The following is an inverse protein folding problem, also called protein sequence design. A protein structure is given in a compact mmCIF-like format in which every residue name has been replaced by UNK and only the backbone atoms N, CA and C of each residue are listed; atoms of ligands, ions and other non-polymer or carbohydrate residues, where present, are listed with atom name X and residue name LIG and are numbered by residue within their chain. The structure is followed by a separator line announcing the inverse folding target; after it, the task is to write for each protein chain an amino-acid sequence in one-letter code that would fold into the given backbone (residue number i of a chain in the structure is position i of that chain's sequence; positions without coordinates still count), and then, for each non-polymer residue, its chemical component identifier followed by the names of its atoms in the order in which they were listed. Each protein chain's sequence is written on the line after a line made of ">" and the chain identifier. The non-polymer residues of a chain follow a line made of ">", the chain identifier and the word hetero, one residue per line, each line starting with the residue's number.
data_IF_257742347171
#
_entry.id   IF_257742347171
#
_cell.length_a   1.000
_cell.length_b   1.000
_cell.length_c   1.000
_cell.angle_alpha   90.00
_cell.angle_beta   90.00
_cell.angle_gamma   90.00
#
_symmetry.space_group_name_H-M   'P 1'
#
loop_
_entity.id
_entity.type
_entity.pdbx_description
1 polymer ?
#
# COMPACT_ATOMS: atom_id res chain seq x y z
N UNK A 1 58.95 26.72 13.21
CA UNK A 1 59.18 26.08 14.30
C UNK A 1 58.36 25.14 14.70
N UNK A 2 59.19 24.07 15.07
CA UNK A 2 59.73 22.74 15.05
C UNK A 2 58.47 21.83 15.13
N UNK A 3 58.50 20.67 14.17
CA UNK A 3 59.42 19.46 13.75
C UNK A 3 59.42 18.84 14.88
N UNK A 4 58.66 17.29 15.19
CA UNK A 4 59.52 16.25 15.36
C UNK A 4 58.56 14.84 14.96
N UNK A 5 58.99 14.14 13.73
CA UNK A 5 58.41 12.79 13.59
C UNK A 5 59.41 12.05 14.50
N UNK A 6 58.82 10.98 14.51
CA UNK A 6 59.20 8.85 14.65
C UNK A 6 58.48 8.50 14.55
N UNK A 7 58.79 7.63 13.71
CA UNK A 7 58.83 6.38 13.06
C UNK A 7 59.14 5.08 14.25
N UNK A 8 58.80 3.81 13.98
CA UNK A 8 59.08 2.74 14.91
C UNK A 8 58.23 1.59 13.98
N UNK A 9 58.29 0.74 13.22
CA UNK A 9 58.16 -0.38 12.87
C UNK A 9 58.83 -2.08 13.59
N UNK A 10 57.72 -2.68 12.97
CA UNK A 10 58.25 -4.18 13.32
C UNK A 10 57.33 -5.22 13.68
N UNK A 11 57.04 -6.28 12.89
CA UNK A 11 55.96 -7.46 13.39
C UNK A 11 56.69 -8.18 14.18
N UNK A 12 55.89 -9.25 14.52
CA UNK A 12 56.22 -10.92 14.15
C UNK A 12 54.96 -11.57 14.56
N UNK A 13 55.33 -11.92 13.05
CA UNK A 13 54.57 -13.51 12.78
C UNK A 13 54.87 -14.64 14.04
N UNK A 14 53.25 -15.62 14.75
CA UNK A 14 53.43 -16.35 15.32
C UNK A 14 52.12 -17.48 14.28
N UNK A 15 52.30 -18.15 13.89
CA UNK A 15 51.66 -19.34 13.41
C UNK A 15 51.37 -20.35 14.31
N UNK A 16 50.53 -21.36 15.11
CA UNK A 16 50.27 -21.45 15.57
C UNK A 16 49.50 -23.08 14.99
N UNK A 17 49.88 -24.21 14.46
CA UNK A 17 49.43 -25.00 14.19
C UNK A 17 48.32 -26.02 15.31
N UNK A 18 46.84 -26.00 15.25
CA UNK A 18 46.67 -27.11 15.97
C UNK A 18 46.06 -28.23 14.96
N UNK A 19 46.23 -29.27 15.57
CA UNK A 19 46.34 -30.93 15.40
C UNK A 19 44.97 -31.32 15.32
N UNK A 20 44.57 -32.22 14.14
CA UNK A 20 43.37 -32.92 13.98
C UNK A 20 43.72 -33.87 14.82
N UNK A 21 42.61 -34.13 16.16
CA UNK A 21 42.36 -35.02 15.82
C UNK A 21 40.87 -35.75 16.18
N UNK A 22 40.87 -36.85 15.26
CA UNK A 22 39.64 -37.69 14.99
C UNK A 22 39.43 -38.66 16.59
N UNK A 23 38.04 -38.53 16.48
CA UNK A 23 37.59 -39.87 17.62
C UNK A 23 36.02 -39.95 16.70
N UNK A 24 36.50 -41.04 15.61
CA UNK A 24 35.00 -41.89 16.00
C UNK A 24 34.27 -42.71 16.86
N UNK A 25 33.03 -42.60 17.19
CA UNK A 25 32.31 -43.39 17.95
C UNK A 25 31.27 -43.20 18.25
N UNK A 26 30.25 -43.85 17.19
CA UNK A 26 28.83 -44.08 17.33
C UNK A 26 27.88 -43.59 18.51
N UNK A 27 26.89 -43.38 17.68
CA UNK A 27 25.63 -43.64 18.90
C UNK A 27 24.10 -42.64 18.35
N UNK A 28 23.45 -42.99 17.56
CA UNK A 28 22.26 -42.38 17.50
C UNK A 28 21.82 -41.56 17.94
N UNK A 29 20.74 -41.30 17.82
CA UNK A 29 19.66 -39.95 18.65
C UNK A 29 19.41 -38.90 17.49
N UNK A 30 18.56 -39.10 16.38
CA UNK A 30 18.06 -37.94 15.47
C UNK A 30 17.08 -37.44 16.59
N UNK A 31 17.54 -36.28 17.45
CA UNK A 31 16.49 -35.41 17.74
C UNK A 31 15.78 -34.86 16.50
N UNK A 32 14.64 -35.31 16.13
CA UNK A 32 13.57 -34.90 15.35
C UNK A 32 13.29 -34.06 15.83
N UNK A 33 13.32 -32.81 16.76
CA UNK A 33 12.72 -31.55 16.60
C UNK A 33 13.02 -30.43 16.20
N UNK A 34 13.30 -30.48 15.06
CA UNK A 34 13.37 -29.50 13.71
C UNK A 34 11.96 -28.90 13.74
N UNK A 35 11.02 -28.55 14.45
CA UNK A 35 10.10 -27.24 14.11
C UNK A 35 10.62 -26.46 12.77
N UNK A 36 9.41 -26.21 11.95
CA UNK A 36 10.10 -25.10 11.01
C UNK A 36 10.02 -23.81 11.53
N UNK A 37 11.36 -22.96 11.23
CA UNK A 37 11.72 -21.82 11.64
C UNK A 37 11.14 -20.96 10.52
N UNK A 38 10.55 -19.65 10.50
CA UNK A 38 9.89 -19.09 9.72
C UNK A 38 10.29 -17.87 9.63
N UNK A 39 10.15 -17.01 8.57
CA UNK A 39 10.46 -15.30 8.63
C UNK A 39 9.20 -14.98 7.93
N UNK A 40 8.82 -13.97 8.82
CA UNK A 40 8.17 -12.90 7.96
C UNK A 40 8.25 -11.51 7.79
N UNK A 41 9.03 -11.26 6.49
CA UNK A 41 8.72 -9.79 6.61
C UNK A 41 7.98 -8.85 5.94
N UNK A 42 7.57 -7.91 6.69
CA UNK A 42 6.32 -7.03 6.30
C UNK A 42 6.57 -5.29 6.25
N UNK A 43 5.88 -4.49 5.55
CA UNK A 43 5.83 -3.42 5.67
C UNK A 43 4.86 -2.62 6.66
N UNK A 44 5.21 -2.59 8.00
CA UNK A 44 4.71 -2.38 8.91
C UNK A 44 4.08 -0.67 8.95
N UNK A 45 2.43 -0.78 8.73
CA UNK A 45 2.01 0.82 9.23
C UNK A 45 2.12 1.27 10.81
N UNK A 46 3.22 0.29 11.73
CA UNK A 46 2.90 0.61 13.15
C UNK A 46 3.29 -0.58 13.85
N UNK A 47 3.55 -0.16 15.32
CA UNK A 47 3.94 -1.15 16.51
C UNK A 47 2.46 -1.93 16.49
N UNK A 48 1.43 -1.44 15.81
CA UNK A 48 -0.30 -2.33 16.26
C UNK A 48 -0.27 -3.46 15.62
N UNK A 49 0.33 -3.41 13.93
CA UNK A 49 0.49 -4.17 13.06
C UNK A 49 1.70 -5.41 13.26
N UNK A 50 2.43 -4.78 13.24
CA UNK A 50 3.60 -5.45 13.61
C UNK A 50 3.45 -7.09 15.09
N UNK A 51 2.89 -6.12 16.24
CA UNK A 51 2.30 -7.15 17.10
C UNK A 51 1.36 -7.94 16.48
N UNK A 52 0.60 -7.43 15.79
CA UNK A 52 -1.09 -8.63 15.83
C UNK A 52 -0.06 -9.64 14.79
N UNK A 53 0.69 -8.97 13.66
CA UNK A 53 0.81 -10.07 12.73
C UNK A 53 1.88 -11.20 13.96
N UNK A 54 2.94 -10.52 14.57
CA UNK A 54 3.43 -11.36 15.22
C UNK A 54 2.52 -12.58 16.57
N UNK A 55 1.39 -11.60 17.15
CA UNK A 55 0.82 -12.87 17.97
C UNK A 55 0.45 -13.67 16.96
N UNK A 56 -0.77 -13.33 15.90
CA UNK A 56 -1.53 -14.17 15.19
C UNK A 56 -0.12 -15.70 14.49
N UNK A 57 1.03 -15.30 14.43
CA UNK A 57 2.46 -16.14 14.13
C UNK A 57 2.38 -16.81 14.98
N UNK A 58 2.56 -16.75 16.31
CA UNK A 58 2.93 -17.13 17.52
C UNK A 58 1.81 -18.31 17.88
N UNK A 59 0.48 -17.96 17.37
CA UNK A 59 -0.38 -18.85 17.78
C UNK A 59 -0.84 -20.17 16.91
N UNK A 60 -0.33 -19.47 15.73
CA UNK A 60 -0.47 -20.61 14.71
C UNK A 60 0.87 -21.66 14.50
N UNK A 61 2.07 -20.90 14.97
CA UNK A 61 3.50 -21.64 15.61
C UNK A 61 3.41 -23.01 16.65
N UNK A 62 2.23 -22.42 17.49
CA UNK A 62 2.19 -23.30 18.94
C UNK A 62 1.53 -24.27 18.37
N UNK A 63 0.42 -24.61 17.87
CA UNK A 63 -0.57 -26.07 17.41
C UNK A 63 -0.02 -26.64 16.14
N UNK A 64 1.65 -25.61 15.53
CA UNK A 64 2.38 -26.66 13.95
C UNK A 64 3.76 -26.90 14.40
N UNK A 65 3.83 -26.67 15.77
CA UNK A 65 5.40 -27.49 15.95
C UNK A 65 6.26 -26.04 15.33
N UNK A 66 6.17 -25.19 15.28
CA UNK A 66 6.65 -24.20 14.92
C UNK A 66 7.45 -23.02 15.10
N UNK A 67 8.72 -22.43 14.53
CA UNK A 67 8.55 -20.89 15.14
C UNK A 67 8.96 -19.82 14.08
N UNK A 68 8.41 -18.65 14.44
CA UNK A 68 7.93 -18.01 13.30
C UNK A 68 8.68 -15.91 14.14
N UNK A 69 9.22 -16.00 13.04
CA UNK A 69 9.71 -14.09 13.53
C UNK A 69 9.44 -13.31 12.16
N UNK A 70 8.51 -12.42 13.00
CA UNK A 70 8.15 -11.21 12.08
C UNK A 70 9.20 -10.36 12.28
N UNK A 71 9.27 -9.47 10.95
CA UNK A 71 10.59 -8.55 10.97
C UNK A 71 9.77 -7.19 10.10
N UNK A 72 9.58 -6.41 11.04
CA UNK A 72 9.42 -4.97 10.21
C UNK A 72 10.37 -4.28 9.50
N UNK A 73 9.96 -4.05 8.09
CA UNK A 73 11.42 -3.55 7.57
C UNK A 73 11.06 -2.05 7.67
N UNK A 74 12.32 -1.08 7.52
CA UNK A 74 12.51 -0.14 7.34
C UNK A 74 11.79 0.67 6.22
N UNK A 75 12.45 -0.29 5.25
CA UNK A 75 12.57 -0.65 3.54
C UNK A 75 11.76 -1.66 2.97
N UNK A 76 10.76 -1.92 2.80
CA UNK A 76 10.12 -3.59 2.42
C UNK A 76 10.96 -3.64 1.25
N UNK A 77 10.79 -2.44 0.01
CA UNK A 77 11.31 -3.20 -1.53
C UNK A 77 12.59 -3.11 -1.34
N UNK A 78 13.09 -2.32 -0.85
CA UNK A 78 14.73 -2.45 -1.01
C UNK A 78 15.24 -3.67 0.21
N UNK A 79 14.89 -4.20 0.90
CA UNK A 79 15.03 -5.38 1.61
C UNK A 79 14.39 -6.68 1.05
N UNK A 80 13.26 -6.85 0.11
CA UNK A 80 12.84 -7.73 -0.61
C UNK A 80 13.79 -8.06 -2.41
N UNK A 81 14.34 -7.04 -2.23
CA UNK A 81 15.37 -6.93 -3.56
C UNK A 81 16.68 -7.85 -3.24
N UNK A 82 17.29 -7.02 -1.91
CA UNK A 82 18.49 -7.84 -1.31
C UNK A 82 18.18 -9.07 -1.05
N UNK A 83 17.00 -9.62 -0.27
CA UNK A 83 17.00 -10.82 -0.10
C UNK A 83 16.86 -11.92 -1.50
N UNK A 84 16.15 -11.33 -2.36
CA UNK A 84 16.22 -12.37 -3.70
C UNK A 84 17.55 -12.10 -4.16
N UNK A 85 18.41 -10.95 -4.60
CA UNK A 85 19.38 -11.12 -4.85
C UNK A 85 20.49 -11.78 -4.14
N UNK A 86 20.72 -11.86 -3.21
CA UNK A 86 21.35 -12.50 -2.36
C UNK A 86 20.95 -14.23 -1.99
N UNK A 87 19.99 -15.37 -2.24
CA UNK A 87 19.37 -15.82 -2.09
C UNK A 87 18.91 -16.29 -0.58
N UNK A 88 18.73 -15.20 -0.21
CA UNK A 88 18.42 -15.03 1.15
C UNK A 88 16.90 -14.22 1.31
N UNK A 89 16.07 -14.81 0.75
CA UNK A 89 14.70 -13.99 0.56
C UNK A 89 13.85 -14.71 2.18
N UNK A 90 13.03 -13.99 2.49
CA UNK A 90 12.30 -14.66 3.89
C UNK A 90 10.76 -15.35 3.38
N UNK A 91 10.69 -15.94 4.18
CA UNK A 91 9.82 -17.35 3.97
C UNK A 91 8.27 -16.92 3.71
N UNK A 92 8.13 -15.78 4.19
CA UNK A 92 6.55 -14.77 4.25
C UNK A 92 7.07 -13.76 3.97
N UNK A 93 6.12 -12.50 3.10
CA UNK A 93 6.30 -11.39 3.26
C UNK A 93 5.44 -11.01 2.27
N UNK A 94 5.39 -9.32 3.06
CA UNK A 94 3.82 -8.42 2.13
C UNK A 94 4.65 -8.15 0.89
N UNK A 95 3.93 -8.31 -0.24
CA UNK A 95 4.01 -8.00 -1.96
C UNK A 95 3.30 -6.85 -2.13
N UNK A 96 3.73 -5.43 -2.06
CA UNK A 96 2.77 -4.55 -2.22
C UNK A 96 2.22 -4.99 -4.14
N UNK A 97 1.36 -4.22 -4.33
CA UNK A 97 0.18 -4.46 -5.35
C UNK A 97 1.01 -3.67 -7.19
N UNK A 98 1.62 -2.79 -6.73
CA UNK A 98 2.45 -1.95 -7.27
C UNK A 98 4.09 -2.45 -7.91
N UNK A 99 4.73 -3.96 -6.72
CA UNK A 99 5.77 -4.40 -6.97
C UNK A 99 5.46 -5.63 -7.55
N UNK A 100 4.52 -6.31 -7.44
CA UNK A 100 3.68 -7.69 -7.82
C UNK A 100 3.90 -8.04 -9.29
N UNK A 101 3.71 -7.46 -9.93
CA UNK A 101 3.74 -7.78 -11.43
C UNK A 101 5.49 -8.00 -11.82
N UNK A 102 6.45 -7.35 -11.27
CA UNK A 102 8.06 -7.11 -11.43
C UNK A 102 8.37 -8.66 -10.67
N UNK A 103 8.02 -8.67 -9.71
CA UNK A 103 8.44 -10.35 -8.80
C UNK A 103 7.81 -11.26 -9.29
N UNK A 104 6.66 -11.46 -9.82
CA UNK A 104 6.27 -12.64 -10.25
C UNK A 104 6.62 -12.90 -12.33
N UNK A 105 6.69 -11.50 -12.81
CA UNK A 105 7.01 -11.57 -14.50
C UNK A 105 8.81 -12.03 -13.80
N UNK A 106 9.56 -12.01 -12.49
CA UNK A 106 11.36 -12.68 -12.90
C UNK A 106 10.67 -14.29 -12.14
N UNK A 107 9.82 -14.32 -11.66
CA UNK A 107 9.34 -15.97 -11.29
C UNK A 107 9.98 -15.79 -9.73
N UNK A 108 10.12 -15.51 -9.05
CA UNK A 108 10.67 -14.92 -7.86
C UNK A 108 9.64 -15.36 -7.22
N UNK A 109 8.12 -15.37 -7.51
CA UNK A 109 7.16 -15.61 -6.12
C UNK A 109 6.46 -17.49 -6.48
N UNK A 110 5.74 -17.95 -5.37
CA UNK A 110 5.00 -19.47 -5.73
C UNK A 110 3.84 -19.12 -5.91
N UNK A 111 3.09 -20.01 -6.84
CA UNK A 111 2.15 -19.78 -7.63
C UNK A 111 1.13 -20.40 -6.11
N UNK A 112 0.92 -20.40 -5.69
CA UNK A 112 -0.11 -21.25 -4.19
C UNK A 112 -1.40 -20.84 -4.02
N UNK A 113 -1.59 -19.56 -4.23
CA UNK A 113 -2.69 -18.92 -3.72
C UNK A 113 -4.44 -19.23 -4.15
N UNK A 114 -3.98 -19.94 -5.92
CA UNK A 114 -4.92 -20.60 -5.92
C UNK A 114 -5.51 -22.31 -5.71
N UNK A 115 -4.66 -22.90 -4.35
CA UNK A 115 -4.61 -24.10 -3.83
C UNK A 115 -5.39 -23.93 -2.36
N UNK A 116 -5.42 -22.99 -2.24
CA UNK A 116 -5.84 -22.24 -0.81
C UNK A 116 -7.24 -22.60 -0.76
N UNK A 117 -7.59 -23.32 0.62
CA UNK A 117 -9.00 -23.30 0.91
C UNK A 117 -9.83 -22.39 0.42
N UNK A 118 -9.92 -21.01 0.65
CA UNK A 118 -10.25 -20.07 0.72
C UNK A 118 -10.27 -19.12 -0.44
N UNK A 119 -10.09 -19.57 -1.27
CA UNK A 119 -9.55 -19.01 -2.56
C UNK A 119 -10.70 -18.03 -3.27
N UNK A 120 -11.89 -18.88 -3.16
CA UNK A 120 -12.88 -18.50 -3.81
C UNK A 120 -13.48 -17.37 -3.15
N UNK A 121 -13.42 -16.82 -1.93
CA UNK A 121 -13.49 -16.18 -0.83
C UNK A 121 -12.99 -14.13 -0.94
N UNK A 122 -12.31 -14.67 -1.67
CA UNK A 122 -11.31 -13.19 -1.69
C UNK A 122 -12.06 -12.88 -2.87
N UNK A 123 -12.16 -11.32 -2.73
CA UNK A 123 -12.81 -10.55 -3.96
C UNK A 123 -12.32 -10.52 -5.36
N UNK A 124 -13.01 -10.90 -6.28
CA UNK A 124 -12.52 -10.93 -7.43
C UNK A 124 -11.17 -9.73 -8.30
N UNK A 125 -12.01 -8.56 -7.58
CA UNK A 125 -10.61 -7.36 -7.91
C UNK A 125 -9.47 -7.51 -7.21
N UNK A 126 -9.37 -7.87 -5.99
CA UNK A 126 -8.05 -8.53 -5.13
C UNK A 126 -7.39 -9.40 -6.08
N UNK A 127 -8.69 -10.72 -6.34
CA UNK A 127 -7.79 -11.81 -7.32
C UNK A 127 -6.91 -11.32 -8.70
N UNK A 128 -7.66 -10.61 -9.37
CA UNK A 128 -7.49 -9.67 -10.91
C UNK A 128 -6.15 -9.33 -10.42
N UNK A 129 -5.94 -8.47 -9.36
CA UNK A 129 -4.55 -7.65 -9.12
C UNK A 129 -3.39 -8.53 -9.12
N UNK A 130 -3.68 -9.62 -8.27
CA UNK A 130 -2.83 -10.59 -8.08
C UNK A 130 -2.83 -11.72 -8.68
N UNK A 131 -3.05 -11.61 -9.82
CA UNK A 131 -2.94 -13.07 -11.31
C UNK A 131 -2.11 -12.52 -12.18
N UNK A 132 -1.45 -13.11 -12.51
CA UNK A 132 0.13 -13.28 -13.24
C UNK A 132 -0.19 -14.66 -14.91
N UNK A 133 -0.22 -14.32 -16.06
CA UNK A 133 0.06 -15.01 -16.38
C UNK A 133 -1.18 -16.16 -16.20
N UNK A 134 -2.49 -15.66 -16.27
CA UNK A 134 -3.89 -16.58 -15.50
C UNK A 134 -3.59 -17.34 -14.36
N UNK A 135 -2.35 -17.35 -13.70
CA UNK A 135 -2.69 -17.88 -12.33
C UNK A 135 -3.11 -16.81 -10.98
N UNK A 136 -3.65 -17.13 -10.30
CA UNK A 136 -3.58 -16.31 -9.03
C UNK A 136 -2.37 -16.87 -7.59
N UNK A 137 -1.57 -15.94 -7.64
CA UNK A 137 -0.07 -16.36 -7.60
C UNK A 137 -0.21 -15.96 -5.95
N UNK A 138 -0.69 -15.15 -5.26
CA UNK A 138 -0.07 -14.27 -4.14
C UNK A 138 -1.89 -13.84 -3.46
N UNK A 139 -1.81 -14.26 -2.10
CA UNK A 139 -3.12 -14.71 -1.54
C UNK A 139 -3.13 -13.00 -0.85
N UNK A 140 -4.38 -11.92 -1.11
CA UNK A 140 -4.35 -10.72 -0.62
C UNK A 140 -4.59 -10.92 0.80
N UNK A 141 -4.02 -9.67 1.31
CA UNK A 141 -4.49 -10.21 2.99
C UNK A 141 -5.24 -8.99 3.59
N UNK A 142 -5.35 -7.86 2.50
CA UNK A 142 -6.62 -7.43 3.43
C UNK A 142 -6.79 -5.90 1.70
N UNK A 143 -7.73 -4.99 2.18
CA UNK A 143 -7.67 -3.97 1.10
C UNK A 143 -7.67 -2.64 1.79
N UNK A 144 -7.66 -1.42 1.24
CA UNK A 144 -8.36 -0.49 1.37
C UNK A 144 -8.84 0.34 0.16
N UNK A 145 -9.82 1.13 0.22
CA UNK A 145 -10.40 2.06 -0.66
C UNK A 145 -10.10 3.86 -0.09
N UNK A 146 -9.90 4.55 -1.20
CA UNK A 146 -9.98 6.18 -0.94
C UNK A 146 -11.82 6.42 -0.35
N UNK A 147 -11.65 7.10 0.56
CA UNK A 147 -12.59 8.17 0.78
C UNK A 147 -12.59 9.44 1.13
N UNK A 148 -14.04 10.42 0.95
CA UNK A 148 -13.80 11.71 1.56
C UNK A 148 -13.60 11.58 3.17
N UNK A 149 -13.17 11.93 3.56
CA UNK A 149 -12.92 12.23 4.95
C UNK A 149 -12.99 13.33 5.49
N UNK A 150 -14.08 14.30 6.73
CA UNK A 150 -14.42 15.28 6.53
C UNK A 150 -13.94 15.54 8.50
N UNK A 151 -14.00 16.16 8.83
CA UNK A 151 -14.04 16.75 10.52
C UNK A 151 -15.49 17.43 10.71
N UNK A 152 -15.82 16.25 11.80
CA UNK A 152 -17.23 16.58 12.18
C UNK A 152 -17.43 17.98 13.18
N UNK A 153 -16.16 18.34 13.25
CA UNK A 153 -16.42 19.71 14.50
C UNK A 153 -16.61 20.92 13.45
N UNK A 154 -15.97 20.89 12.51
CA UNK A 154 -15.50 21.88 11.87
C UNK A 154 -16.80 21.94 10.49
N UNK A 155 -17.31 20.98 9.96
CA UNK A 155 -18.45 20.82 9.32
C UNK A 155 -19.55 20.87 10.38
N UNK A 156 -19.97 20.93 11.72
CA UNK A 156 -21.08 21.09 12.16
C UNK A 156 -20.99 23.06 12.45
N UNK A 157 -19.79 23.36 12.63
CA UNK A 157 -19.12 25.16 12.69
C UNK A 157 -19.52 25.95 11.46
N UNK A 158 -19.38 24.74 10.29
CA UNK A 158 -19.80 25.18 9.36
C UNK A 158 -21.37 25.69 8.74
N UNK A 159 -22.23 24.92 10.01
CA UNK A 159 -23.59 24.75 9.85
C UNK A 159 -23.91 23.53 8.71
N UNK A 160 -22.78 23.02 8.47
CA UNK A 160 -23.26 21.61 7.17
C UNK A 160 -23.70 20.48 8.02
N UNK A 161 -24.55 19.32 7.50
CA UNK A 161 -25.50 18.61 7.49
C UNK A 161 -25.02 17.01 6.89
N UNK A 162 -25.39 15.80 6.99
CA UNK A 162 -25.44 15.10 6.04
C UNK A 162 -26.28 14.98 4.89
N UNK A 163 -27.10 16.04 4.59
CA UNK A 163 -27.47 16.47 3.13
C UNK A 163 -26.61 16.98 2.84
N UNK A 164 -25.27 17.95 3.22
CA UNK A 164 -24.63 19.14 2.12
C UNK A 164 -23.31 17.86 1.99
N UNK A 165 -22.99 16.35 2.39
CA UNK A 165 -22.26 15.45 1.75
C UNK A 165 -22.16 15.60 0.21
N UNK A 166 -20.85 15.84 -0.46
CA UNK A 166 -20.87 16.30 -1.74
C UNK A 166 -20.93 14.52 -2.58
N UNK A 167 -21.85 14.86 -3.26
CA UNK A 167 -21.77 13.78 -4.72
C UNK A 167 -21.91 13.99 -5.59
N UNK A 168 -20.68 15.12 -6.59
CA UNK A 168 -20.20 14.86 -7.40
C UNK A 168 -19.08 16.30 -7.07
N UNK A 169 -18.49 16.15 -8.25
CA UNK A 169 -17.35 17.54 -8.16
C UNK A 169 -17.45 18.76 -7.98
N UNK A 170 -18.87 19.55 -8.69
CA UNK A 170 -19.07 20.76 -8.51
C UNK A 170 -19.65 20.72 -6.86
N UNK A 171 -20.24 20.12 -6.00
CA UNK A 171 -20.65 20.04 -4.48
C UNK A 171 -19.51 19.58 -3.97
N UNK A 172 -18.34 18.99 -4.46
CA UNK A 172 -17.38 19.10 -3.55
C UNK A 172 -16.57 20.11 -3.61
N UNK A 173 -16.74 20.68 -4.72
CA UNK A 173 -16.15 22.70 -4.79
C UNK A 173 -16.79 23.61 -4.13
N UNK A 174 -17.78 23.10 -4.04
CA UNK A 174 -18.90 24.42 -3.30
C UNK A 174 -18.67 24.22 -1.65
N UNK A 175 -18.20 23.07 -1.41
CA UNK A 175 -18.39 22.42 0.06
C UNK A 175 -17.04 22.73 0.62
N UNK A 176 -16.33 22.31 -0.22
CA UNK A 176 -14.62 23.04 -0.48
C UNK A 176 -14.39 24.28 0.35
N UNK A 177 -14.70 24.97 -0.96
CA UNK A 177 -15.11 26.74 -0.59
C UNK A 177 -16.05 27.21 0.81
N UNK A 178 -16.68 26.46 1.14
CA UNK A 178 -17.44 26.89 2.28
C UNK A 178 -16.83 27.02 4.00
N UNK A 179 -15.91 25.29 3.68
CA UNK A 179 -14.83 25.69 4.49
C UNK A 179 -13.51 26.17 4.41
N UNK A 180 -13.06 26.47 3.60
CA UNK A 180 -11.79 27.52 3.54
C UNK A 180 -12.35 29.09 3.98
N UNK A 181 -11.57 28.51 5.42
CA UNK A 181 -11.79 29.63 6.29
C UNK A 181 -10.78 30.18 7.19
N UNK A 182 -9.71 31.11 7.29
CA UNK A 182 -8.44 31.56 7.95
C UNK A 182 -7.26 30.71 7.73
N UNK A 183 -7.45 30.02 8.32
CA UNK A 183 -6.12 28.93 8.10
C UNK A 183 -6.08 27.74 7.82
N UNK A 184 -7.71 27.32 7.89
CA UNK A 184 -7.76 26.24 7.33
C UNK A 184 -7.96 26.18 5.68
N UNK A 185 -8.16 24.73 5.00
CA UNK A 185 -8.48 24.94 3.54
C UNK A 185 -9.61 23.74 3.48
N UNK A 186 -10.77 23.89 3.12
CA UNK A 186 -11.51 23.26 3.30
C UNK A 186 -11.19 21.50 2.39
N UNK A 187 -10.45 21.63 1.59
CA UNK A 187 -9.82 19.86 1.16
C UNK A 187 -8.26 19.60 0.85
N UNK A 188 -7.75 18.37 1.43
CA UNK A 188 -6.47 18.48 1.13
C UNK A 188 -6.00 16.73 1.14
N UNK A 189 -5.09 16.62 0.12
CA UNK A 189 -4.67 14.95 -0.33
C UNK A 189 -3.20 15.49 -1.07
N UNK A 190 -2.56 13.81 -0.75
CA UNK A 190 -1.34 13.91 -1.50
C UNK A 190 -1.49 13.94 -2.57
N UNK A 191 -0.20 14.96 -3.41
CA UNK A 191 0.33 15.13 -4.93
C UNK A 191 0.81 14.06 -5.30
N UNK A 192 0.12 13.01 -5.89
CA UNK A 192 0.52 11.60 -6.10
C UNK A 192 -0.53 11.02 -7.22
N UNK A 193 -0.19 10.15 -8.15
CA UNK A 193 -0.94 9.49 -9.10
C UNK A 193 -1.96 9.13 -7.82
N UNK A 194 -1.65 7.88 -6.56
CA UNK A 194 -2.42 7.89 -6.14
C UNK A 194 -3.87 8.73 -5.65
N UNK A 195 -3.86 9.49 -5.67
CA UNK A 195 -4.94 10.71 -5.30
C UNK A 195 -5.60 10.89 -6.23
N UNK A 196 -4.69 11.62 -7.44
CA UNK A 196 -5.26 11.95 -8.96
C UNK A 196 -5.65 11.23 -10.01
N UNK A 197 -4.64 10.20 -9.77
CA UNK A 197 -5.69 9.06 -10.98
C UNK A 197 -7.01 8.73 -10.73
N UNK A 198 -7.65 9.09 -9.29
CA UNK A 198 -8.83 8.96 -9.17
C UNK A 198 -10.13 9.50 -9.49
N UNK A 199 -9.27 11.23 -10.00
CA UNK A 199 -10.15 12.24 -10.67
C UNK A 199 -9.73 12.27 -11.92
N UNK A 200 -8.67 11.42 -12.70
CA UNK A 200 -8.51 11.04 -14.19
C UNK A 200 -9.46 9.93 -14.35
N UNK A 201 -9.70 8.92 -13.27
CA UNK A 201 -10.49 7.81 -14.11
C UNK A 201 -12.09 8.30 -13.79
N UNK A 202 -12.50 9.23 -12.78
CA UNK A 202 -13.90 9.75 -12.72
C UNK A 202 -14.15 10.84 -13.69
N UNK A 203 -13.09 11.38 -14.31
CA UNK A 203 -13.49 11.83 -15.71
C UNK A 203 -13.50 10.88 -17.16
N UNK A 204 -13.65 9.61 -16.75
CA UNK A 204 -13.39 8.60 -17.66
C UNK A 204 -11.88 7.90 -18.47
N UNK A 205 -11.25 8.57 -17.52
CA UNK A 205 -9.52 8.25 -18.55
C UNK A 205 -9.10 7.13 -18.12
N UNK A 206 -8.32 6.49 -18.83
CA UNK A 206 -7.54 5.43 -17.93
C UNK A 206 -5.68 5.40 -18.38
N UNK A 207 -5.37 4.58 -17.93
CA UNK A 207 -3.33 4.96 -18.53
C UNK A 207 -3.07 3.44 -18.98
N UNK A 208 -4.04 2.60 -19.56
CA UNK A 208 -4.03 1.65 -20.50
C UNK A 208 -4.91 1.18 -20.70
N UNK A 209 -5.19 0.83 -21.88
CA UNK A 209 -6.56 0.50 -23.19
C UNK A 209 -6.64 -1.02 -22.05
N UNK A 210 -7.86 -1.71 -22.67
CA UNK A 210 -8.47 -2.87 -21.77
C UNK A 210 -7.78 -4.14 -22.29
N UNK A 211 -7.31 -4.06 -23.58
CA UNK A 211 -5.95 -5.04 -24.35
C UNK A 211 -5.09 -5.21 -23.20
N UNK A 212 -4.39 -4.34 -22.57
CA UNK A 212 -3.25 -4.66 -22.22
C UNK A 212 -1.88 -3.88 -22.90
N UNK A 213 -2.11 -3.16 -23.99
CA UNK A 213 -1.22 -3.14 -25.49
C UNK A 213 -1.07 -1.96 -25.43
N UNK A 214 -1.47 -0.74 -24.92
CA UNK A 214 -1.61 0.71 -25.51
C UNK A 214 -1.56 1.47 -24.36
N UNK A 215 -0.45 2.33 -23.97
CA UNK A 215 -1.04 3.36 -23.17
C UNK A 215 -2.05 4.48 -24.13
N UNK A 216 -3.02 5.12 -22.65
CA UNK A 216 -4.03 6.27 -23.23
C UNK A 216 -3.24 7.22 -21.83
N UNK A 217 -2.90 7.81 -21.41
CA UNK A 217 -2.25 8.86 -20.62
C UNK A 217 -2.26 10.14 -20.54
N UNK A 218 -1.84 10.49 -21.91
CA UNK A 218 -2.45 11.98 -22.58
C UNK A 218 -3.95 11.97 -23.58
N UNK A 219 -5.09 11.20 -22.68
CA UNK A 219 -6.14 11.25 -23.11
C UNK A 219 -7.33 12.70 -22.81
N UNK A 220 -7.46 13.46 -23.22
CA UNK A 220 -8.54 14.72 -22.80
C UNK A 220 -8.97 13.91 -21.52
N UNK A 221 -9.31 13.15 -21.72
CA UNK A 221 -10.23 12.91 -20.06
C UNK A 221 -9.41 12.65 -18.67
N UNK A 222 -7.95 11.86 -18.93
CA UNK A 222 -7.01 12.70 -17.55
C UNK A 222 -6.74 13.87 -18.01
N UNK A 223 -6.83 14.45 -19.09
CA UNK A 223 -5.99 16.00 -18.92
C UNK A 223 -7.83 16.56 -17.58
N UNK A 224 -8.38 16.43 -18.22
CA UNK A 224 -9.79 16.97 -17.54
C UNK A 224 -9.75 16.80 -15.89
N UNK A 225 -9.39 15.35 -15.50
CA UNK A 225 -9.25 14.82 -14.03
C UNK A 225 -8.33 16.22 -13.46
N UNK A 226 -6.73 15.83 -13.95
CA UNK A 226 -6.13 17.22 -13.53
C UNK A 226 -6.13 18.37 -13.41
N UNK A 227 -6.57 18.64 -14.32
CA UNK A 227 -7.42 20.06 -14.67
C UNK A 227 -8.55 20.63 -13.61
N UNK A 228 -9.05 19.65 -13.19
CA UNK A 228 -10.01 20.28 -11.92
C UNK A 228 -9.32 20.29 -10.75
N UNK A 229 -8.41 19.34 -10.31
CA UNK A 229 -7.80 19.34 -8.99
C UNK A 229 -7.34 20.55 -9.50
N UNK A 230 -6.03 21.05 -10.39
CA UNK A 230 -5.60 22.28 -10.32
C UNK A 230 -6.88 23.51 -10.12
N UNK A 231 -7.38 23.27 -10.24
CA UNK A 231 -8.26 24.92 -10.29
C UNK A 231 -8.79 24.72 -9.50
N UNK A 232 -9.14 23.80 -8.35
CA UNK A 232 -9.30 23.54 -6.85
C UNK A 232 -8.31 24.10 -6.16
N UNK A 233 -7.22 23.72 -6.63
CA UNK A 233 -5.86 24.39 -5.76
C UNK A 233 -5.80 26.18 -6.00
N UNK A 234 -5.86 26.46 -7.62
CA UNK A 234 -5.96 27.73 -8.22
C UNK A 234 -7.09 28.71 -7.09
N UNK A 235 -8.13 28.25 -7.16
CA UNK A 235 -9.30 28.75 -6.20
C UNK A 235 -9.02 28.77 -4.60
N UNK A 236 -7.42 27.76 -4.27
CA UNK A 236 -7.18 27.87 -2.65
C UNK A 236 -8.10 27.28 -1.84
N UNK A 237 -8.96 26.29 -2.20
CA UNK A 237 -9.80 25.56 -1.70
C UNK A 237 -9.25 24.12 -1.20
N UNK A 238 -8.01 23.79 -2.53
CA UNK A 238 -7.38 22.54 -1.88
C UNK A 238 -5.70 23.28 -2.15
N UNK A 239 -5.48 22.58 -0.74
CA UNK A 239 -3.93 22.59 -0.40
C UNK A 239 -3.22 21.22 -0.56
N UNK A 240 -2.12 20.71 -0.95
CA UNK A 240 -1.46 19.87 -0.70
C UNK A 240 -0.85 19.63 0.98
N UNK A 241 -0.70 18.68 1.23
CA UNK A 241 -0.33 18.33 3.12
C UNK A 241 1.37 19.04 2.94
N UNK A 242 2.27 19.15 2.24
CA UNK A 242 3.56 19.58 1.90
C UNK A 242 3.56 21.41 2.05
N UNK A 243 2.46 21.83 1.78
CA UNK A 243 2.08 23.13 2.01
C UNK A 243 1.32 23.62 3.21
N UNK A 244 0.98 22.31 3.59
CA UNK A 244 -0.28 22.67 5.40
C UNK A 244 1.33 22.51 6.53
N UNK A 245 2.79 22.32 5.77
CA UNK A 245 3.51 21.97 6.78
C UNK A 245 3.06 20.63 7.51
N UNK A 246 2.48 19.49 6.97
CA UNK A 246 1.91 17.91 7.07
C UNK A 246 2.76 16.65 6.03
N UNK A 247 2.63 15.91 6.68
CA UNK A 247 3.17 14.54 6.04
C UNK A 247 2.55 14.10 5.48
N UNK A 248 1.11 13.96 5.44
CA UNK A 248 0.12 13.40 4.80
C UNK A 248 -1.30 14.02 5.11
N UNK A 249 -2.48 14.07 4.15
CA UNK A 249 -3.83 14.41 4.78
C UNK A 249 -4.46 13.94 5.56
N UNK A 250 -4.12 13.13 6.25
CA UNK A 250 -4.94 12.74 8.02
C UNK A 250 -4.17 13.72 8.90
N UNK A 251 -2.97 14.04 8.93
CA UNK A 251 -1.78 14.46 9.72
C UNK A 251 -2.55 16.43 9.48
N UNK A 252 -2.71 16.65 8.10
CA UNK A 252 -3.68 18.57 8.08
C UNK A 252 -5.32 18.24 8.82
N UNK A 253 -5.56 16.96 8.81
CA UNK A 253 -7.19 16.88 9.28
C UNK A 253 -6.75 16.70 10.80
N UNK A 254 -5.95 16.54 11.05
CA UNK A 254 -5.97 15.98 12.68
C UNK A 254 -5.13 17.06 13.45
N UNK A 255 -4.30 17.85 12.71
CA UNK A 255 -4.40 19.21 12.92
C UNK A 255 -4.92 20.81 12.83
N UNK A 256 -6.46 20.35 12.38
CA UNK A 256 -7.14 21.48 11.97
C UNK A 256 -6.86 22.10 10.93
N UNK A 257 -5.54 21.70 9.94
CA UNK A 257 -5.69 22.63 8.80
C UNK A 257 -6.08 22.38 7.47
N UNK A 258 -7.32 21.44 7.48
CA UNK A 258 -7.49 20.59 6.21
C UNK A 258 -9.04 20.49 7.13
N UNK A 259 -10.47 20.52 6.84
CA UNK A 259 -11.33 20.25 7.23
C UNK A 259 -12.27 19.15 6.69
N UNK A 260 -11.35 18.79 4.98
CA UNK A 260 -12.09 17.61 4.56
C UNK A 260 -10.41 17.04 4.04
N UNK A 261 -10.62 15.34 3.70
CA UNK A 261 -9.34 14.60 2.94
C UNK A 261 -9.55 13.88 2.57
N UNK A 262 -9.08 13.63 1.61
CA UNK A 262 -8.96 12.05 0.73
C UNK A 262 -7.94 11.30 0.74
N UNK A 263 -8.47 10.14 2.13
CA UNK A 263 -7.98 9.14 2.35
C UNK A 263 -8.22 7.79 2.54
N UNK A 264 -7.84 7.05 3.27
CA UNK A 264 -8.17 5.51 3.54
C UNK A 264 -8.54 4.67 5.00
N UNK A 265 -8.55 4.00 5.03
CA UNK A 265 -9.36 3.54 6.84
C UNK A 265 -8.25 3.50 7.39
N UNK A 266 -6.81 4.20 6.99
CA UNK A 266 -5.37 4.21 7.92
C UNK A 266 -5.96 5.73 8.56
N UNK A 267 -6.91 6.60 8.05
CA UNK A 267 -7.20 7.31 8.85
C UNK A 267 -7.25 7.05 10.62
N UNK A 268 -7.43 6.21 10.90
CA UNK A 268 -7.54 5.89 12.27
C UNK A 268 -6.43 6.00 13.07
N UNK A 269 -5.24 5.25 12.51
CA UNK A 269 -3.93 6.12 12.47
C UNK A 269 -4.04 7.63 13.55
N UNK A 270 -4.46 8.80 13.13
CA UNK A 270 -4.46 9.91 13.28
C UNK A 270 -4.68 10.46 15.36
N UNK A 271 -5.66 8.96 15.44
CA UNK A 271 -5.61 9.24 16.80
C UNK A 271 -5.00 9.12 18.05
N UNK A 272 -3.52 8.68 17.41
CA UNK A 272 -2.13 8.42 18.31
C UNK A 272 -1.82 9.79 18.28
N UNK A 273 -1.84 10.58 18.02
CA UNK A 273 -1.42 12.07 17.93
C UNK A 273 -2.45 13.15 17.96
N UNK A 274 -3.40 12.72 17.23
CA UNK A 274 -4.92 13.75 17.34
C UNK A 274 -5.94 13.30 18.03
N UNK A 275 -6.22 12.86 19.50
CA UNK A 275 -7.14 11.80 20.18
C UNK A 275 -8.43 12.60 20.07
N UNK A 276 -8.41 13.94 19.96
CA UNK A 276 -9.65 14.66 19.98
C UNK A 276 -10.63 15.18 18.56
N UNK A 277 -9.64 14.46 17.88
CA UNK A 277 -10.37 14.77 15.94
C UNK A 277 -11.22 13.69 15.92
N UNK A 278 -12.45 14.35 15.45
CA UNK A 278 -13.84 13.51 14.99
C UNK A 278 -13.61 13.55 14.15
N UNK A 279 -14.00 12.41 12.97
CA UNK A 279 -14.27 13.01 11.90
C UNK A 279 -15.33 11.35 11.21
N UNK A 280 -15.86 11.45 10.20
CA UNK A 280 -16.90 10.81 9.56
C UNK A 280 -16.07 10.49 7.99
N UNK A 281 -16.53 8.81 7.38
CA UNK A 281 -15.76 8.66 6.20
C UNK A 281 -17.06 8.63 4.82
N UNK A 282 -17.02 9.33 4.15
CA UNK A 282 -17.99 9.51 3.03
C UNK A 282 -17.25 8.38 1.35
N UNK A 283 -18.52 7.99 0.58
CA UNK A 283 -17.64 7.55 -0.72
C UNK A 283 -17.35 8.51 -1.28
N UNK A 284 -16.51 8.91 -2.30
CA UNK A 284 -16.31 10.13 -2.97
C UNK A 284 -17.01 10.21 -4.10
N UNK A 285 -17.33 12.11 -4.47
CA UNK A 285 -18.32 12.79 -5.26
C UNK A 285 -17.79 11.43 -6.09
N UNK A 286 -18.78 11.30 -7.14
CA UNK A 286 -18.79 11.33 -8.58
C UNK A 286 -17.62 12.42 -9.42
N UNK A 287 -17.24 12.03 -10.51
CA UNK A 287 -16.93 12.94 -11.67
C UNK A 287 -17.93 12.89 -12.71
N UNK A 288 -17.65 13.44 -14.05
CA UNK A 288 -18.64 13.29 -14.80
C UNK A 288 -18.75 12.24 -15.49
N UNK A 289 -18.09 11.27 -15.25
CA UNK A 289 -18.23 10.01 -15.92
C UNK A 289 -18.84 8.73 -15.00
N UNK A 290 -19.17 9.10 -13.96
CA UNK A 290 -19.19 8.65 -12.39
C UNK A 290 -18.39 8.46 -11.32
N UNK A 291 -18.37 7.35 -10.34
CA UNK A 291 -17.94 6.86 -9.38
C UNK A 291 -16.66 6.75 -9.91
N UNK A 292 -15.75 6.86 -9.26
CA UNK A 292 -14.02 5.74 -9.17
C UNK A 292 -14.01 6.29 -8.01
N UNK A 293 -12.74 5.04 -7.92
CA UNK A 293 -11.64 5.16 -6.23
C UNK A 293 -10.64 4.15 -7.06
N UNK A 294 -9.72 4.17 -5.86
CA UNK A 294 -8.61 3.16 -6.11
C UNK A 294 -8.66 2.20 -5.21
N UNK A 295 -8.23 0.81 -5.31
CA UNK A 295 -8.18 -0.03 -3.90
C UNK A 295 -6.76 -0.31 -4.06
N UNK A 296 -6.35 -0.34 -2.59
CA UNK A 296 -4.76 -0.76 -2.14
C UNK A 296 -4.68 -2.13 -1.53
N UNK A 297 -4.08 -2.66 -1.87
CA UNK A 297 -4.37 -4.11 -0.82
C UNK A 297 -2.22 -4.87 -1.34
N UNK A 298 -2.15 -5.48 -0.62
CA UNK A 298 -0.86 -6.27 -0.31
C UNK A 298 -0.96 -7.67 -0.37
N UNK A 299 -0.32 -8.49 -0.78
CA UNK A 299 -0.38 -9.90 -0.67
C UNK A 299 0.70 -10.85 -0.08
N UNK A 300 0.19 -12.03 0.28
CA UNK A 300 1.49 -12.65 1.20
C UNK A 300 2.42 -13.75 0.36
N UNK A 301 3.43 -12.61 -0.07
CA UNK A 301 4.18 -13.69 -1.19
C UNK A 301 5.11 -14.70 -0.30
N UNK A 302 5.50 -15.69 -0.81
CA UNK A 302 6.33 -16.99 -0.56
C UNK A 302 7.04 -16.97 -1.73
N UNK A 303 8.60 -17.34 -1.74
CA UNK A 303 9.31 -16.97 -2.70
C UNK A 303 9.01 -18.84 -3.40
N UNK A 304 9.57 -18.47 -4.93
CA UNK A 304 9.38 -19.68 -5.67
C UNK A 304 10.19 -20.95 -4.89
N UNK A 305 11.36 -20.73 -4.54
CA UNK A 305 11.92 -22.05 -4.43
C UNK A 305 12.31 -21.92 -3.08
N UNK A 306 11.07 -21.35 -2.25
CA UNK A 306 11.03 -22.01 -0.88
C UNK A 306 10.85 -23.35 -0.28
N UNK A 307 12.39 -23.71 0.52
CA UNK A 307 12.18 -24.62 1.49
C UNK A 307 10.92 -25.33 2.42
N UNK A 308 10.22 -24.28 3.15
CA UNK A 308 9.09 -23.82 3.77
C UNK A 308 7.86 -23.83 3.66
N UNK A 309 7.82 -24.05 1.91
CA UNK A 309 6.50 -23.65 1.37
C UNK A 309 5.60 -24.26 1.59
N UNK A 310 5.35 -25.65 2.39
CA UNK A 310 4.22 -25.54 2.85
C UNK A 310 3.81 -25.57 4.31
N UNK A 311 4.53 -25.00 5.28
CA UNK A 311 4.70 -24.14 6.50
C UNK A 311 3.93 -22.94 5.96
N UNK A 312 4.75 -21.98 5.08
CA UNK A 312 4.15 -21.17 4.70
C UNK A 312 3.09 -21.21 4.68
N UNK A 313 2.39 -21.66 3.00
CA UNK A 313 0.67 -22.38 3.02
C UNK A 313 0.18 -22.20 3.74
N UNK A 314 0.60 -22.85 4.79
CA UNK A 314 -0.35 -23.22 5.85
C UNK A 314 -0.88 -22.01 7.04
N UNK A 315 0.42 -21.17 7.17
CA UNK A 315 0.07 -20.06 7.75
C UNK A 315 -0.27 -19.39 7.25
N UNK A 316 -0.14 -18.83 5.45
CA UNK A 316 -1.45 -17.76 5.16
C UNK A 316 -2.49 -18.05 4.94
N UNK A 317 -3.28 -20.05 5.24
CA UNK A 317 -4.57 -19.70 5.19
C UNK A 317 -4.85 -19.06 6.57
N UNK A 318 -4.03 -19.65 7.91
CA UNK A 318 -4.35 -19.13 9.02
C UNK A 318 -4.92 -17.95 8.79
N UNK A 319 -3.49 -16.89 8.58
CA UNK A 319 -4.02 -15.27 8.31
C UNK A 319 -4.77 -14.74 7.60
N UNK A 320 -5.65 -15.46 6.79
CA UNK A 320 -6.93 -14.83 5.37
C UNK A 320 -7.91 -15.68 5.85
N UNK A 321 -7.64 -16.15 7.55
CA UNK A 321 -9.21 -16.67 7.92
C UNK A 321 -9.99 -15.89 8.38
N UNK A 322 -11.47 -15.79 8.51
CA UNK A 322 -12.26 -14.54 8.73
C UNK A 322 -11.91 -14.12 10.24
N UNK A 323 -11.36 -15.16 11.47
CA UNK A 323 -11.02 -14.59 12.79
C UNK A 323 -10.02 -13.93 12.97
N UNK A 324 -9.05 -14.23 12.15
CA UNK A 324 -7.84 -13.35 12.04
C UNK A 324 -8.02 -12.37 11.56
N UNK A 325 -8.61 -11.83 9.95
CA UNK A 325 -9.23 -11.10 9.21
C UNK A 325 -9.34 -9.99 10.06
N UNK A 326 -10.41 -10.57 10.69
CA UNK A 326 -10.97 -9.65 11.91
C UNK A 326 -10.46 -8.96 12.99
N UNK A 327 -9.50 -9.70 13.21
CA UNK A 327 -8.09 -9.68 14.34
C UNK A 327 -7.31 -8.46 14.09
N UNK A 328 -7.21 -8.29 12.65
CA UNK A 328 -6.45 -7.69 11.63
C UNK A 328 -6.93 -6.18 11.85
N UNK A 329 -8.11 -6.37 11.73
CA UNK A 329 -8.88 -4.78 11.35
C UNK A 329 -9.06 -4.46 12.70
N UNK A 330 -9.74 -4.96 13.64
CA UNK A 330 -9.66 -4.26 15.16
C UNK A 330 -8.07 -3.84 15.57
N UNK A 331 -7.00 -4.53 15.26
CA UNK A 331 -5.43 -4.05 15.53
C UNK A 331 -4.88 -2.90 14.67
N UNK A 332 -5.20 -2.57 13.58
CA UNK A 332 -4.98 -1.87 12.78
C UNK A 332 -5.67 -1.30 11.72
N UNK A 333 -7.08 -1.43 11.61
CA UNK A 333 -8.44 -0.83 10.86
C UNK A 333 -7.97 -1.33 9.70
N UNK A 334 -7.66 -2.06 8.76
CA UNK A 334 -7.52 -2.92 7.68
C UNK A 334 -9.36 -3.31 7.34
N UNK A 335 -9.37 -3.98 6.02
CA UNK A 335 -10.75 -4.05 5.39
C UNK A 335 -9.91 -5.55 5.33
N UNK A 336 -11.09 -7.02 5.43
CA UNK A 336 -11.20 -7.90 5.03
C UNK A 336 -10.53 -8.41 3.96
N UNK A 337 -10.07 -9.39 3.29
CA UNK A 337 -9.64 -9.34 1.94
C UNK A 337 -10.94 -10.20 1.38
N UNK A 338 -11.55 -11.62 1.89
CA UNK A 338 -12.44 -12.22 2.24
C UNK A 338 -13.61 -11.80 2.13
N UNK A 339 -14.72 -12.26 1.07
CA UNK A 339 -15.92 -11.64 1.52
C UNK A 339 -17.34 -12.13 2.97
N UNK A 340 -16.70 -13.35 3.04
CA UNK A 340 -17.13 -13.35 4.20
C UNK A 340 -16.77 -12.47 5.82
N UNK A 341 -15.16 -12.36 5.51
CA UNK A 341 -15.18 -11.47 6.53
C UNK A 341 -15.41 -10.36 6.45
N UNK A 342 -15.46 -9.73 5.67
CA UNK A 342 -16.19 -8.05 5.20
C UNK A 342 -17.39 -8.09 5.52
N UNK A 343 -18.54 -9.13 5.37
CA UNK A 343 -19.74 -8.96 5.78
C UNK A 343 -19.78 -8.79 7.33
N UNK A 344 -18.86 -9.41 7.94
CA UNK A 344 -19.15 -9.28 9.48
C UNK A 344 -18.42 -8.15 9.89
N UNK A 345 -17.08 -7.72 9.06
CA UNK A 345 -16.45 -6.32 9.18
C UNK A 345 -17.48 -5.01 9.14
N UNK A 346 -18.24 -5.12 8.21
CA UNK A 346 -19.17 -4.08 7.86
C UNK A 346 -20.40 -4.17 9.28
N UNK A 347 -20.94 -4.73 9.49
CA UNK A 347 -21.77 -5.05 11.08
C UNK A 347 -20.71 -4.38 12.19
N UNK A 348 -19.29 -4.86 12.33
CA UNK A 348 -18.85 -4.27 13.67
C UNK A 348 -18.67 -2.93 13.02
N UNK A 349 -18.05 -2.33 11.95
CA UNK A 349 -17.28 -0.69 12.17
C UNK A 349 -18.53 -0.02 10.82
N UNK A 350 -19.38 0.27 11.26
CA UNK A 350 -20.05 1.52 10.36
C UNK A 350 -19.61 2.55 10.14
N UNK A 351 -18.85 3.19 10.69
CA UNK A 351 -18.00 4.17 10.59
C UNK A 351 -17.09 3.59 9.15
N UNK A 352 -16.63 2.80 8.85
CA UNK A 352 -16.19 2.20 7.43
C UNK A 352 -16.77 1.46 6.93
N UNK A 353 -18.13 1.79 6.72
CA UNK A 353 -18.77 1.37 5.43
C UNK A 353 -19.38 1.93 4.05
N UNK A 354 -18.61 3.06 4.07
CA UNK A 354 -18.29 3.85 2.58
C UNK A 354 -17.14 3.04 2.17
N UNK A 355 -16.09 2.63 2.48
CA UNK A 355 -14.91 1.78 2.15
C UNK A 355 -15.07 0.73 2.20
N UNK A 356 -16.04 0.46 2.33
CA UNK A 356 -16.33 -1.57 2.10
C UNK A 356 -17.34 -0.80 0.74
N UNK A 357 -18.34 -0.02 1.00
CA UNK A 357 -18.86 0.18 -0.31
C UNK A 357 -18.06 0.47 -1.79
N UNK A 358 -17.16 1.47 -1.15
CA UNK A 358 -16.05 1.84 -2.66
C UNK A 358 -15.89 0.74 -3.43
N UNK A 359 -15.65 -0.50 -2.62
CA UNK A 359 -15.22 -1.70 -3.51
C UNK A 359 -15.80 -2.20 -4.93
N UNK A 360 -17.80 -1.69 -5.05
CA UNK A 360 -18.39 -2.21 -5.87
C UNK A 360 -17.78 -1.53 -7.23
N UNK A 361 -16.94 -0.09 -7.25
CA UNK A 361 -16.64 0.68 -7.92
C UNK A 361 -15.06 0.76 -8.62
N UNK A 362 -14.30 0.43 -7.70
CA UNK A 362 -12.76 0.63 -7.03
C UNK A 362 -12.24 0.27 -8.56
N UNK A 363 -11.06 0.69 -8.38
CA UNK A 363 -10.16 0.26 -9.52
C UNK A 363 -8.64 -0.12 -8.80
N UNK A 364 -8.02 -1.31 -9.30
CA UNK A 364 -6.60 -1.36 -9.21
C UNK A 364 -5.96 0.00 -9.93
N UNK A 365 -5.17 0.57 -9.22
CA UNK A 365 -4.13 1.31 -10.23
C UNK A 365 -3.07 0.81 -11.49
N UNK A 366 -2.94 1.39 -11.86
CA UNK A 366 -1.92 0.73 -13.16
C UNK A 366 -0.69 -0.03 -12.51
N UNK A 367 -0.63 -1.72 -13.02
CA UNK A 367 0.22 -2.34 -11.89
C UNK A 367 0.95 -3.31 -13.47
N UNK A 368 1.99 -3.19 -14.09
CA UNK A 368 2.44 -4.02 -14.69
C UNK A 368 4.09 -4.33 -14.33
N UNK A 369 5.20 -4.69 -15.37
CA UNK A 369 6.30 -5.01 -15.08
C UNK A 369 7.00 -3.19 -15.46
N UNK A 370 7.80 -2.99 -14.59
CA UNK A 370 8.17 -1.70 -15.11
C UNK A 370 7.40 -0.23 -14.79
N UNK A 371 5.96 -0.64 -14.64
CA UNK A 371 4.81 0.69 -14.52
C UNK A 371 5.00 1.87 -13.33
N UNK A 372 5.82 1.02 -12.17
CA UNK A 372 5.84 1.69 -10.72
C UNK A 372 6.82 2.94 -11.12
N UNK A 373 7.82 2.37 -11.54
CA UNK A 373 9.12 3.65 -11.85
C UNK A 373 8.83 4.59 -12.66
N UNK A 374 7.79 4.68 -13.88
CA UNK A 374 7.57 5.32 -14.66
C UNK A 374 6.63 5.94 -14.17
N UNK A 375 5.63 5.56 -13.15
CA UNK A 375 4.78 6.05 -11.95
C UNK A 375 5.22 7.39 -11.12
N UNK A 376 7.04 6.63 -10.41
CA UNK A 376 7.45 7.65 -10.07
C UNK A 376 7.75 8.68 -10.47
N UNK A 377 8.12 8.77 -11.91
CA UNK A 377 8.71 9.58 -12.66
C UNK A 377 7.70 10.78 -12.84
N UNK A 378 6.02 10.21 -12.93
CA UNK A 378 5.09 10.62 -12.91
C UNK A 378 4.85 12.00 -11.92
N UNK A 379 4.82 11.32 -10.50
CA UNK A 379 4.57 11.81 -9.18
C UNK A 379 5.60 12.96 -8.74
N UNK A 380 6.52 12.58 -9.45
CA UNK A 380 7.93 13.66 -9.39
C UNK A 380 7.53 14.96 -10.56
N UNK A 381 6.92 14.60 -11.42
CA UNK A 381 6.68 15.67 -12.71
C UNK A 381 5.49 16.47 -12.23
N UNK A 382 4.50 15.84 -11.32
CA UNK A 382 3.28 16.63 -10.77
C UNK A 382 4.08 17.86 -9.13
N UNK A 383 4.48 17.73 -9.27
CA UNK A 383 4.97 18.95 -8.23
C UNK A 383 5.10 20.27 -8.43
N UNK A 384 5.02 20.32 -9.91
CA UNK A 384 4.78 21.55 -10.43
C UNK A 384 3.26 22.13 -10.11
N UNK A 385 2.38 21.61 -9.50
CA UNK A 385 1.01 22.28 -9.55
C UNK A 385 0.57 22.88 -8.11
N UNK A 386 1.63 22.32 -7.52
CA UNK A 386 1.55 22.99 -5.99
C UNK A 386 2.24 24.79 -6.30
N UNK A 387 2.81 24.61 -7.34
CA UNK A 387 3.51 26.02 -7.74
C UNK A 387 2.48 26.97 -8.40
N UNK A 388 1.09 26.04 -8.99
CA UNK A 388 -0.07 27.12 -10.06
C UNK A 388 0.85 27.28 -11.38
N UNK A 389 2.27 26.56 -12.01
CA UNK A 389 2.85 26.81 -13.12
C UNK A 389 3.16 25.63 -13.80
N UNK A 390 2.06 25.12 -14.28
CA UNK A 390 2.58 23.25 -14.24
C UNK A 390 1.95 23.01 -16.39
N UNK A 391 2.70 22.61 -16.72
CA UNK A 391 2.03 22.19 -18.25
C UNK A 391 1.75 20.37 -17.53
N UNK A 392 0.50 20.41 -17.63
CA UNK A 392 -0.20 19.16 -16.97
C UNK A 392 -0.36 18.15 -18.66
N UNK A 393 -0.26 19.00 -20.36
CA UNK A 393 -0.48 18.38 -21.36
C UNK A 393 1.28 17.77 -21.41
N UNK A 394 1.98 18.59 -20.98
CA UNK A 394 2.95 18.13 -21.47
C UNK A 394 3.40 16.86 -20.45
N UNK A 395 3.01 17.40 -19.14
CA UNK A 395 3.54 15.93 -18.68
C UNK A 395 2.88 14.68 -18.90
N UNK A 396 1.37 14.94 -19.16
CA UNK A 396 0.75 13.69 -19.72
C UNK A 396 1.88 12.93 -21.06
N UNK A 397 1.70 13.77 -21.46
CA UNK A 397 2.50 13.05 -23.05
C UNK A 397 3.15 12.22 -22.74
N UNK A 398 4.96 13.03 -21.61
CA UNK A 398 5.70 12.38 -21.21
C UNK A 398 5.47 10.85 -20.23
N UNK A 399 4.50 11.30 -19.49
CA UNK A 399 3.78 10.09 -19.25
C UNK A 399 3.37 8.66 -19.92
N UNK A 400 2.74 9.48 -21.04
CA UNK A 400 2.14 8.34 -22.09
C UNK A 400 3.08 7.71 -23.18
N UNK A 401 4.33 8.47 -23.29
CA UNK A 401 5.44 7.48 -24.00
C UNK A 401 6.31 7.07 -23.15
N UNK A 402 6.66 7.24 -22.00
CA UNK A 402 7.05 6.54 -20.53
C UNK A 402 6.93 5.50 -20.36
N UNK A 403 4.94 5.51 -19.99
CA UNK A 403 4.21 4.14 -19.90
C UNK A 403 4.20 3.10 -21.34
N UNK A 404 4.15 3.72 -22.42
CA UNK A 404 4.10 2.93 -23.32
C UNK A 404 5.29 2.25 -23.98
N UNK A 405 6.59 2.70 -23.38
CA UNK A 405 8.06 1.71 -23.75
C UNK A 405 7.91 0.70 -22.62
N UNK A 406 7.23 1.20 -21.63
CA UNK A 406 7.32 -0.16 -20.28
C UNK A 406 6.46 -0.49 -20.64
N UNK A 407 5.26 -0.50 -21.29
CA UNK A 407 4.31 -1.99 -21.34
C UNK A 407 4.53 -2.72 -23.25
N UNK A 408 5.47 -1.70 -23.81
CA UNK A 408 6.13 -2.88 -24.93
C UNK A 408 7.16 -3.36 -24.47
N UNK A 409 8.04 -3.39 -23.51
CA UNK A 409 9.16 -4.20 -22.66
C UNK A 409 8.52 -5.22 -22.25
N UNK A 410 7.21 -4.97 -21.20
CA UNK A 410 5.97 -6.00 -20.37
C UNK A 410 5.96 -6.81 -21.32
N UNK A 411 5.14 -6.87 -22.53
CA UNK A 411 4.60 -7.45 -23.45
C UNK A 411 5.46 -8.14 -24.42
N UNK A 412 6.64 -7.77 -24.82
CA UNK A 412 8.00 -8.16 -25.70
C UNK A 412 8.33 -9.45 -25.61
#
# INVERSE_FOLDING_TARGET
>A
MSKKTWIGAIALAAAAAVVLTGCSGGGGGSDSGNGSELTILIGSSGPAETKAVQDAADTWAADNDAKVKVIAADDLNQQLSQGFAGDDAPDLFYMAWDQFANYAGNGYLDTYAKDLKNAKDFYPSLVDTFTFDGDFVCAPKDFSTLGLIVNTDMWAAAGLTDADVPTDWDSLEAVAKKLTTGDTVGLSFGLEYARLGVFMNQAGGTLVDKDGTKATADSPENLAGLEYVQKLHDEGVLKFPSELDAGWGGEALGAGKAAMVIEGPWIKGIASDYPDTKWAAYELPAGPEGKSTFTFTNCWGIPANSDTRDAAVSLVEYLTSDDQQLAFADAFGVIPSTESAAASYAEKYPDYASFVASNDYAVSPVNFAGSASVVGDFNASLEGMASGNVDLKGILGTFQEQLQAALDEANG
#
